data_IF_544749309145
#
_entry.id   IF_544749309145
#
_cell.length_a   1.000
_cell.length_b   1.000
_cell.length_c   1.000
_cell.angle_alpha   90.00
_cell.angle_beta   90.00
_cell.angle_gamma   90.00
#
_symmetry.space_group_name_H-M   'P 1'
#
loop_
_entity.id
_entity.type
_entity.pdbx_description
1 polymer ?
2 non-polymer ?
3 non-polymer ?
4 non-polymer ?
5 water ?
#
# COMPACT_ATOMS: atom_id res chain seq x y z
N UNK A 1 5.33 -15.56 13.75
CA UNK A 1 6.38 -15.87 12.73
C UNK A 1 5.98 -15.36 11.35
N UNK A 2 5.04 -14.42 11.31
CA UNK A 2 4.58 -13.87 10.03
C UNK A 2 5.23 -12.54 9.67
N UNK A 3 5.99 -11.97 10.60
CA UNK A 3 6.62 -10.70 10.32
C UNK A 3 7.85 -10.73 9.42
N UNK A 4 8.19 -9.58 8.87
CA UNK A 4 9.36 -9.42 8.02
C UNK A 4 10.14 -8.23 8.60
N UNK A 5 11.47 -8.31 8.56
CA UNK A 5 12.26 -7.21 9.10
C UNK A 5 11.98 -5.97 8.26
N UNK A 6 11.97 -4.82 8.91
CA UNK A 6 11.64 -3.56 8.23
C UNK A 6 12.56 -3.12 7.10
N UNK A 7 13.75 -3.69 7.03
CA UNK A 7 14.70 -3.33 5.99
C UNK A 7 14.12 -3.48 4.59
N UNK A 8 13.27 -4.48 4.40
CA UNK A 8 12.70 -4.74 3.09
C UNK A 8 11.42 -3.97 2.77
N UNK A 9 10.62 -3.63 3.77
CA UNK A 9 9.35 -2.97 3.51
C UNK A 9 9.09 -1.59 4.11
N UNK A 10 9.87 -1.21 5.11
CA UNK A 10 9.64 0.08 5.76
C UNK A 10 9.67 1.30 4.88
N UNK A 11 10.84 1.58 4.30
CA UNK A 11 11.00 2.74 3.45
C UNK A 11 10.08 2.69 2.24
N UNK A 12 9.96 1.51 1.63
CA UNK A 12 9.09 1.32 0.47
C UNK A 12 7.65 1.67 0.84
N UNK A 13 7.23 1.21 2.01
CA UNK A 13 5.88 1.48 2.48
C UNK A 13 5.60 2.96 2.64
N UNK A 14 6.54 3.71 3.22
CA UNK A 14 6.31 5.14 3.39
C UNK A 14 6.28 5.86 2.04
N UNK A 15 7.28 5.57 1.21
CA UNK A 15 7.37 6.21 -0.10
C UNK A 15 6.13 5.99 -0.95
N UNK A 16 5.69 4.74 -1.06
CA UNK A 16 4.52 4.44 -1.86
C UNK A 16 3.27 5.11 -1.30
N UNK A 17 3.08 5.06 0.00
CA UNK A 17 1.89 5.65 0.58
C UNK A 17 1.88 7.18 0.59
N UNK A 18 3.05 7.80 0.67
CA UNK A 18 3.05 9.27 0.59
C UNK A 18 2.65 9.60 -0.84
N UNK A 19 3.16 8.82 -1.79
CA UNK A 19 2.84 9.04 -3.19
C UNK A 19 1.33 8.91 -3.40
N UNK A 20 0.73 7.94 -2.72
CA UNK A 20 -0.72 7.74 -2.82
C UNK A 20 -1.47 9.00 -2.39
N UNK A 21 -1.02 9.63 -1.31
CA UNK A 21 -1.71 10.83 -0.84
C UNK A 21 -1.58 12.01 -1.82
N UNK A 22 -0.46 12.08 -2.54
CA UNK A 22 -0.30 13.18 -3.48
C UNK A 22 -1.07 12.96 -4.79
N UNK A 23 -1.61 11.75 -4.95
CA UNK A 23 -2.39 11.43 -6.14
C UNK A 23 -3.87 11.69 -5.87
N UNK A 24 -4.19 12.04 -4.64
CA UNK A 24 -5.56 12.33 -4.22
C UNK A 24 -6.01 13.60 -4.96
N UNK A 25 -7.29 13.66 -5.36
CA UNK A 25 -7.81 14.83 -6.08
C UNK A 25 -7.73 16.13 -5.27
N UNK A 26 -7.61 17.26 -5.98
CA UNK A 26 -7.56 18.55 -5.32
C UNK A 26 -8.91 18.83 -4.67
N UNK A 27 -9.97 18.46 -5.38
CA UNK A 27 -11.32 18.66 -4.93
C UNK A 27 -12.05 17.32 -5.03
N UNK A 28 -11.83 16.43 -4.05
CA UNK A 28 -12.46 15.11 -4.05
C UNK A 28 -13.99 15.08 -3.90
N UNK A 29 -14.59 14.04 -4.44
CA UNK A 29 -16.02 13.83 -4.36
C UNK A 29 -16.24 12.94 -3.14
N UNK A 30 -17.50 12.77 -2.74
CA UNK A 30 -17.84 11.93 -1.61
C UNK A 30 -17.31 10.52 -1.83
N UNK A 31 -17.34 10.07 -3.08
CA UNK A 31 -16.87 8.73 -3.43
C UNK A 31 -15.35 8.63 -3.26
N UNK A 32 -14.63 9.66 -3.69
CA UNK A 32 -13.17 9.64 -3.56
C UNK A 32 -12.80 9.54 -2.07
N UNK A 33 -13.49 10.32 -1.24
CA UNK A 33 -13.22 10.31 0.19
C UNK A 33 -13.41 8.93 0.81
N UNK A 34 -14.51 8.27 0.43
CA UNK A 34 -14.81 6.94 0.96
C UNK A 34 -13.76 5.92 0.54
N UNK A 35 -13.38 5.95 -0.73
CA UNK A 35 -12.40 5.00 -1.25
C UNK A 35 -11.02 5.14 -0.62
N UNK A 36 -10.55 6.38 -0.45
CA UNK A 36 -9.24 6.57 0.17
C UNK A 36 -9.29 6.29 1.66
N UNK A 37 -10.42 6.60 2.30
CA UNK A 37 -10.54 6.33 3.73
C UNK A 37 -10.46 4.82 3.96
N UNK A 38 -11.20 4.06 3.16
CA UNK A 38 -11.19 2.61 3.33
C UNK A 38 -9.80 2.04 3.09
N UNK A 39 -9.09 2.59 2.12
CA UNK A 39 -7.74 2.10 1.84
C UNK A 39 -6.80 2.30 3.04
N UNK A 40 -6.78 3.51 3.58
CA UNK A 40 -5.89 3.77 4.70
C UNK A 40 -6.24 3.02 5.97
N UNK A 41 -7.51 2.62 6.12
CA UNK A 41 -7.88 1.84 7.30
C UNK A 41 -7.37 0.42 7.06
N UNK A 42 -7.57 -0.09 5.85
CA UNK A 42 -7.12 -1.44 5.49
C UNK A 42 -5.61 -1.60 5.54
N UNK A 43 -4.89 -0.52 5.30
CA UNK A 43 -3.42 -0.57 5.33
C UNK A 43 -2.95 -1.07 6.70
N UNK A 44 -3.71 -0.73 7.74
CA UNK A 44 -3.35 -1.15 9.08
C UNK A 44 -3.54 -2.63 9.35
N UNK A 45 -4.32 -3.30 8.50
CA UNK A 45 -4.55 -4.73 8.67
C UNK A 45 -3.48 -5.60 8.01
N UNK A 46 -2.67 -5.01 7.14
CA UNK A 46 -1.69 -5.80 6.41
C UNK A 46 -0.20 -5.52 6.58
N UNK A 47 0.17 -4.56 7.43
CA UNK A 47 1.59 -4.29 7.64
C UNK A 47 2.20 -5.61 8.12
N UNK A 48 3.32 -6.05 7.53
CA UNK A 48 3.97 -7.31 7.94
C UNK A 48 4.77 -7.23 9.22
N UNK A 49 4.11 -6.78 10.28
CA UNK A 49 4.72 -6.64 11.59
C UNK A 49 3.58 -6.41 12.60
N UNK A 50 3.44 -7.35 13.53
CA UNK A 50 2.37 -7.31 14.54
C UNK A 50 2.19 -5.99 15.31
N UNK A 51 3.23 -5.55 16.01
CA UNK A 51 3.11 -4.33 16.80
C UNK A 51 3.00 -3.09 15.93
N UNK A 52 3.46 -3.18 14.70
CA UNK A 52 3.38 -2.05 13.77
C UNK A 52 1.91 -1.81 13.43
N UNK A 53 1.17 -2.90 13.21
CA UNK A 53 -0.25 -2.81 12.88
C UNK A 53 -1.01 -2.18 14.04
N UNK A 54 -0.72 -2.64 15.26
CA UNK A 54 -1.39 -2.13 16.45
C UNK A 54 -1.15 -0.63 16.63
N UNK A 55 0.10 -0.21 16.52
CA UNK A 55 0.44 1.20 16.68
C UNK A 55 -0.25 2.06 15.63
N UNK A 56 -0.26 1.61 14.39
CA UNK A 56 -0.89 2.35 13.31
C UNK A 56 -2.39 2.50 13.57
N UNK A 57 -3.05 1.40 13.94
CA UNK A 57 -4.50 1.45 14.20
C UNK A 57 -4.82 2.40 15.35
N UNK A 58 -3.96 2.44 16.36
CA UNK A 58 -4.21 3.35 17.47
C UNK A 58 -3.99 4.79 17.02
N UNK A 59 -2.96 5.01 16.20
CA UNK A 59 -2.68 6.35 15.69
C UNK A 59 -3.83 6.90 14.85
N UNK A 60 -4.41 6.07 13.98
CA UNK A 60 -5.47 6.58 13.12
C UNK A 60 -6.87 6.57 13.71
N UNK A 61 -7.00 6.21 14.98
CA UNK A 61 -8.32 6.23 15.61
C UNK A 61 -8.36 7.19 16.80
N UNK A 62 -7.20 7.72 17.19
CA UNK A 62 -7.16 8.64 18.32
C UNK A 62 -6.22 9.83 18.12
N UNK A 63 -6.46 10.88 18.91
CA UNK A 63 -5.63 12.08 18.83
C UNK A 63 -5.58 12.88 17.55
N UNK A 64 -4.47 13.60 17.39
CA UNK A 64 -4.29 14.45 16.22
C UNK A 64 -4.04 13.69 14.92
N UNK A 65 -3.77 12.40 15.01
CA UNK A 65 -3.53 11.59 13.81
C UNK A 65 -4.78 10.78 13.41
N UNK A 66 -5.89 11.02 14.11
CA UNK A 66 -7.12 10.29 13.81
C UNK A 66 -7.57 10.56 12.38
N UNK A 67 -8.02 9.52 11.70
CA UNK A 67 -8.48 9.63 10.32
C UNK A 67 -9.95 10.05 10.32
N UNK A 68 -10.17 11.35 10.43
CA UNK A 68 -11.51 11.93 10.46
C UNK A 68 -11.92 12.42 9.07
N UNK A 69 -13.18 12.80 8.94
CA UNK A 69 -13.68 13.28 7.64
C UNK A 69 -12.96 14.54 7.19
N UNK A 70 -12.52 15.35 8.16
CA UNK A 70 -11.82 16.59 7.87
C UNK A 70 -10.48 16.36 7.18
N UNK A 71 -9.85 15.24 7.49
CA UNK A 71 -8.57 14.87 6.90
C UNK A 71 -8.71 14.58 5.41
N UNK A 72 -9.93 14.20 5.01
CA UNK A 72 -10.22 13.87 3.62
C UNK A 72 -10.73 15.03 2.77
N UNK A 73 -10.77 16.23 3.34
CA UNK A 73 -11.26 17.39 2.62
C UNK A 73 -10.61 17.61 1.25
N UNK A 74 -9.29 17.58 1.19
CA UNK A 74 -8.59 17.77 -0.07
C UNK A 74 -7.18 17.21 -0.05
N UNK A 75 -6.44 17.42 -1.14
CA UNK A 75 -5.07 16.92 -1.22
C UNK A 75 -4.19 17.48 -0.11
N UNK A 76 -4.35 18.77 0.20
CA UNK A 76 -3.53 19.36 1.25
C UNK A 76 -3.75 18.70 2.60
N UNK A 77 -5.01 18.47 2.98
CA UNK A 77 -5.28 17.86 4.27
C UNK A 77 -4.86 16.39 4.36
N UNK A 78 -5.05 15.64 3.27
CA UNK A 78 -4.69 14.22 3.29
C UNK A 78 -3.16 14.05 3.32
N UNK A 79 -2.46 14.84 2.53
CA UNK A 79 -1.00 14.74 2.50
C UNK A 79 -0.38 15.20 3.83
N UNK A 80 -0.96 16.22 4.45
CA UNK A 80 -0.46 16.71 5.73
C UNK A 80 -0.72 15.66 6.82
N UNK A 81 -1.88 15.02 6.75
CA UNK A 81 -2.23 14.01 7.72
C UNK A 81 -1.25 12.84 7.69
N UNK A 82 -0.93 12.33 6.50
CA UNK A 82 -0.02 11.19 6.44
C UNK A 82 1.40 11.58 6.83
N UNK A 83 1.74 12.84 6.60
CA UNK A 83 3.04 13.36 7.01
C UNK A 83 3.05 13.32 8.55
N UNK A 84 1.92 13.69 9.17
CA UNK A 84 1.83 13.67 10.63
C UNK A 84 1.90 12.23 11.17
N UNK A 85 1.31 11.29 10.46
CA UNK A 85 1.33 9.88 10.89
C UNK A 85 2.76 9.37 10.82
N UNK A 86 3.49 9.75 9.77
CA UNK A 86 4.88 9.33 9.63
C UNK A 86 5.69 9.91 10.78
N UNK A 87 5.46 11.18 11.11
CA UNK A 87 6.19 11.79 12.23
C UNK A 87 5.83 11.14 13.56
N UNK A 88 4.60 10.69 13.71
CA UNK A 88 4.17 10.04 14.94
C UNK A 88 4.94 8.73 15.13
N UNK A 89 5.09 7.98 14.05
CA UNK A 89 5.82 6.73 14.12
C UNK A 89 7.29 7.04 14.41
N UNK A 90 7.82 8.07 13.76
CA UNK A 90 9.21 8.47 13.99
C UNK A 90 9.43 8.77 15.47
N UNK A 91 8.53 9.56 16.05
CA UNK A 91 8.64 9.92 17.45
C UNK A 91 8.60 8.70 18.35
N UNK A 92 7.75 7.74 18.00
CA UNK A 92 7.61 6.53 18.79
C UNK A 92 8.92 5.73 18.76
N UNK A 93 9.65 5.85 17.65
CA UNK A 93 10.92 5.13 17.49
C UNK A 93 12.14 5.95 17.86
N UNK A 94 11.92 7.14 18.41
CA UNK A 94 12.98 8.04 18.83
C UNK A 94 13.89 8.45 17.68
N UNK A 95 13.29 8.58 16.50
CA UNK A 95 14.03 8.99 15.31
C UNK A 95 13.59 10.40 14.96
N UNK A 96 14.55 11.25 14.61
CA UNK A 96 14.25 12.63 14.26
C UNK A 96 14.86 12.93 12.90
N UNK A 97 14.01 13.19 11.91
CA UNK A 97 14.49 13.50 10.57
C UNK A 97 14.52 14.99 10.28
N UNK A 98 13.77 15.76 11.06
CA UNK A 98 13.74 17.19 10.89
C UNK A 98 13.17 17.70 9.58
N UNK A 99 12.50 16.84 8.83
CA UNK A 99 11.91 17.25 7.55
C UNK A 99 10.60 17.99 7.77
N UNK A 100 10.46 19.14 7.13
CA UNK A 100 9.25 19.93 7.25
C UNK A 100 8.23 19.44 6.22
N UNK A 101 6.97 19.80 6.42
CA UNK A 101 5.93 19.40 5.50
C UNK A 101 6.22 19.99 4.12
N UNK A 102 6.79 21.21 4.09
CA UNK A 102 7.11 21.85 2.83
C UNK A 102 8.18 21.06 2.05
N UNK A 103 9.10 20.42 2.77
CA UNK A 103 10.13 19.63 2.13
C UNK A 103 9.48 18.43 1.43
N UNK A 104 8.50 17.84 2.09
CA UNK A 104 7.77 16.69 1.55
C UNK A 104 6.97 17.07 0.31
N UNK A 105 6.25 18.19 0.39
CA UNK A 105 5.47 18.66 -0.74
C UNK A 105 6.38 18.90 -1.96
N UNK A 106 7.49 19.57 -1.72
CA UNK A 106 8.43 19.87 -2.79
C UNK A 106 8.90 18.58 -3.47
N UNK A 107 9.27 17.59 -2.67
CA UNK A 107 9.75 16.32 -3.21
C UNK A 107 8.75 15.58 -4.08
N UNK A 108 7.54 15.36 -3.57
CA UNK A 108 6.55 14.64 -4.36
C UNK A 108 5.96 15.43 -5.52
N UNK A 109 5.82 16.74 -5.36
CA UNK A 109 5.27 17.54 -6.44
C UNK A 109 6.23 17.58 -7.63
N UNK A 110 7.50 17.30 -7.39
CA UNK A 110 8.49 17.32 -8.46
C UNK A 110 8.25 16.15 -9.41
N UNK A 111 7.43 15.20 -8.99
CA UNK A 111 7.12 14.04 -9.82
C UNK A 111 5.70 14.12 -10.40
N UNK A 112 5.06 15.26 -10.23
CA UNK A 112 3.71 15.47 -10.75
C UNK A 112 3.71 15.25 -12.26
N UNK A 113 2.84 14.37 -12.73
CA UNK A 113 2.75 14.06 -14.15
C UNK A 113 2.29 15.29 -14.96
N UNK B 1 -4.73 16.13 -13.83
CA UNK B 1 -3.30 15.79 -13.59
C UNK B 1 -3.07 15.41 -12.13
N UNK B 2 -3.73 14.35 -11.69
CA UNK B 2 -3.60 13.90 -10.31
C UNK B 2 -2.52 12.84 -10.15
N UNK B 3 -2.03 12.32 -11.27
CA UNK B 3 -1.01 11.28 -11.21
C UNK B 3 0.43 11.72 -11.03
N UNK B 4 1.26 10.78 -10.57
CA UNK B 4 2.67 11.03 -10.34
C UNK B 4 3.42 10.05 -11.24
N UNK B 5 4.57 10.46 -11.77
CA UNK B 5 5.35 9.57 -12.63
C UNK B 5 5.77 8.36 -11.80
N UNK B 6 5.79 7.19 -12.44
CA UNK B 6 6.13 5.95 -11.76
C UNK B 6 7.53 5.85 -11.17
N UNK B 7 8.43 6.74 -11.59
CA UNK B 7 9.79 6.72 -11.08
C UNK B 7 9.87 6.82 -9.56
N UNK B 8 8.98 7.60 -8.95
CA UNK B 8 9.00 7.77 -7.51
C UNK B 8 8.30 6.68 -6.70
N UNK B 9 7.22 6.12 -7.24
CA UNK B 9 6.45 5.12 -6.48
C UNK B 9 6.34 3.70 -7.03
N UNK B 10 6.63 3.50 -8.30
CA UNK B 10 6.52 2.19 -8.90
C UNK B 10 7.16 1.02 -8.17
N UNK B 11 8.48 1.05 -8.08
CA UNK B 11 9.20 -0.04 -7.41
C UNK B 11 8.84 -0.17 -5.94
N UNK B 12 8.71 0.96 -5.24
CA UNK B 12 8.35 0.94 -3.83
C UNK B 12 6.99 0.25 -3.68
N UNK B 13 6.08 0.57 -4.59
CA UNK B 13 4.76 -0.04 -4.55
C UNK B 13 4.84 -1.56 -4.66
N UNK B 14 5.67 -2.06 -5.57
CA UNK B 14 5.81 -3.51 -5.75
C UNK B 14 6.47 -4.15 -4.54
N UNK B 15 7.58 -3.59 -4.10
CA UNK B 15 8.30 -4.14 -2.96
C UNK B 15 7.44 -4.21 -1.71
N UNK B 16 6.79 -3.10 -1.38
CA UNK B 16 5.96 -3.08 -0.18
C UNK B 16 4.84 -4.10 -0.28
N UNK B 17 4.15 -4.13 -1.41
CA UNK B 17 3.05 -5.07 -1.56
C UNK B 17 3.45 -6.54 -1.66
N UNK B 18 4.64 -6.82 -2.17
CA UNK B 18 5.06 -8.22 -2.20
C UNK B 18 5.32 -8.58 -0.72
N UNK B 19 5.95 -7.67 0.01
CA UNK B 19 6.22 -7.93 1.43
C UNK B 19 4.91 -8.20 2.16
N UNK B 20 3.88 -7.43 1.82
CA UNK B 20 2.57 -7.62 2.44
C UNK B 20 2.10 -9.06 2.24
N UNK B 21 2.20 -9.57 1.01
CA UNK B 21 1.75 -10.94 0.77
C UNK B 21 2.56 -11.97 1.56
N UNK B 22 3.85 -11.70 1.81
CA UNK B 22 4.65 -12.66 2.56
C UNK B 22 4.41 -12.59 4.06
N UNK B 23 3.63 -11.61 4.49
CA UNK B 23 3.31 -11.48 5.90
C UNK B 23 1.96 -12.15 6.16
N UNK B 24 1.36 -12.69 5.11
CA UNK B 24 0.07 -13.37 5.21
C UNK B 24 0.32 -14.70 5.92
N UNK B 25 -0.61 -15.14 6.78
CA UNK B 25 -0.46 -16.41 7.51
C UNK B 25 -0.41 -17.63 6.60
N UNK B 26 0.29 -18.67 7.07
CA UNK B 26 0.40 -19.92 6.33
C UNK B 26 -0.97 -20.58 6.34
N UNK B 27 -1.71 -20.36 7.42
CA UNK B 27 -3.05 -20.91 7.57
C UNK B 27 -3.95 -19.81 8.12
N UNK B 28 -4.42 -18.92 7.24
CA UNK B 28 -5.29 -17.79 7.59
C UNK B 28 -6.71 -18.12 8.06
N UNK B 29 -7.29 -17.22 8.83
CA UNK B 29 -8.64 -17.37 9.32
C UNK B 29 -9.57 -16.66 8.34
N UNK B 30 -10.87 -16.80 8.54
CA UNK B 30 -11.85 -16.15 7.67
C UNK B 30 -11.65 -14.63 7.70
N UNK B 31 -11.29 -14.11 8.87
CA UNK B 31 -11.06 -12.68 9.02
C UNK B 31 -9.82 -12.23 8.26
N UNK B 32 -8.75 -13.02 8.32
CA UNK B 32 -7.53 -12.66 7.60
C UNK B 32 -7.84 -12.56 6.11
N UNK B 33 -8.57 -13.55 5.59
CA UNK B 33 -8.93 -13.57 4.18
C UNK B 33 -9.74 -12.33 3.80
N UNK B 34 -10.71 -11.97 4.64
CA UNK B 34 -11.54 -10.81 4.35
C UNK B 34 -10.72 -9.51 4.34
N UNK B 35 -9.88 -9.34 5.36
CA UNK B 35 -9.06 -8.14 5.48
C UNK B 35 -8.07 -7.95 4.34
N UNK B 36 -7.36 -9.01 3.97
CA UNK B 36 -6.39 -8.88 2.89
C UNK B 36 -7.08 -8.71 1.55
N UNK B 37 -8.24 -9.34 1.37
CA UNK B 37 -8.95 -9.20 0.11
C UNK B 37 -9.39 -7.75 -0.07
N UNK B 38 -9.96 -7.17 0.99
CA UNK B 38 -10.41 -5.80 0.93
C UNK B 38 -9.27 -4.83 0.67
N UNK B 39 -8.10 -5.14 1.22
CA UNK B 39 -6.93 -4.29 1.03
C UNK B 39 -6.52 -4.27 -0.45
N UNK B 40 -6.38 -5.45 -1.05
CA UNK B 40 -5.95 -5.49 -2.43
C UNK B 40 -6.98 -4.93 -3.42
N UNK B 41 -8.25 -4.92 -3.03
CA UNK B 41 -9.26 -4.34 -3.89
C UNK B 41 -9.14 -2.81 -3.76
N UNK B 42 -8.98 -2.32 -2.54
CA UNK B 42 -8.85 -0.88 -2.31
C UNK B 42 -7.57 -0.32 -2.94
N UNK B 43 -6.53 -1.16 -3.02
CA UNK B 43 -5.27 -0.75 -3.61
C UNK B 43 -5.50 -0.21 -5.03
N UNK B 44 -6.46 -0.81 -5.73
CA UNK B 44 -6.77 -0.39 -7.08
C UNK B 44 -7.40 0.99 -7.17
N UNK B 45 -8.03 1.43 -6.09
CA UNK B 45 -8.68 2.74 -6.05
C UNK B 45 -7.72 3.89 -5.80
N UNK B 46 -6.52 3.59 -5.31
CA UNK B 46 -5.59 4.65 -4.95
C UNK B 46 -4.25 4.75 -5.64
N UNK B 47 -3.97 3.91 -6.62
CA UNK B 47 -2.69 4.02 -7.32
C UNK B 47 -2.66 5.43 -7.91
N UNK B 48 -1.56 6.18 -7.71
CA UNK B 48 -1.42 7.54 -8.21
C UNK B 48 -1.16 7.66 -9.71
N UNK B 49 -2.00 6.98 -10.49
CA UNK B 49 -1.89 6.99 -11.95
C UNK B 49 -3.16 6.35 -12.49
N UNK B 50 -3.95 7.12 -13.23
CA UNK B 50 -5.22 6.66 -13.77
C UNK B 50 -5.11 5.37 -14.57
N UNK B 51 -4.23 5.35 -15.57
CA UNK B 51 -4.07 4.16 -16.40
C UNK B 51 -3.66 2.95 -15.57
N UNK B 52 -2.85 3.18 -14.54
CA UNK B 52 -2.40 2.10 -13.68
C UNK B 52 -3.59 1.49 -12.94
N UNK B 53 -4.50 2.34 -12.50
CA UNK B 53 -5.68 1.88 -11.78
C UNK B 53 -6.56 1.04 -12.70
N UNK B 54 -6.77 1.53 -13.92
CA UNK B 54 -7.61 0.83 -14.89
C UNK B 54 -7.04 -0.55 -15.22
N UNK B 55 -5.74 -0.61 -15.49
CA UNK B 55 -5.09 -1.87 -15.82
C UNK B 55 -5.14 -2.84 -14.64
N UNK B 56 -4.81 -2.35 -13.45
CA UNK B 56 -4.82 -3.17 -12.25
C UNK B 56 -6.20 -3.78 -12.04
N UNK B 57 -7.24 -2.94 -12.09
CA UNK B 57 -8.60 -3.40 -11.91
C UNK B 57 -8.98 -4.49 -12.93
N UNK B 58 -8.48 -4.34 -14.15
CA UNK B 58 -8.77 -5.31 -15.20
C UNK B 58 -8.10 -6.64 -14.85
N UNK B 59 -6.84 -6.58 -14.47
CA UNK B 59 -6.09 -7.78 -14.12
C UNK B 59 -6.66 -8.57 -12.95
N UNK B 60 -7.06 -7.88 -11.88
CA UNK B 60 -7.58 -8.60 -10.71
C UNK B 60 -9.03 -9.05 -10.83
N UNK B 61 -9.62 -8.88 -12.01
CA UNK B 61 -11.00 -9.30 -12.21
C UNK B 61 -11.16 -10.12 -13.50
N UNK B 62 -10.03 -10.50 -14.09
CA UNK B 62 -10.06 -11.27 -15.33
C UNK B 62 -8.92 -12.27 -15.43
N UNK B 63 -9.18 -13.41 -16.08
CA UNK B 63 -8.16 -14.42 -16.25
C UNK B 63 -7.61 -15.04 -14.98
N UNK B 64 -6.37 -15.52 -15.07
CA UNK B 64 -5.71 -16.16 -13.94
C UNK B 64 -5.23 -15.17 -12.88
N UNK B 65 -5.27 -13.89 -13.20
CA UNK B 65 -4.85 -12.86 -12.26
C UNK B 65 -6.02 -12.36 -11.43
N UNK B 66 -7.19 -12.94 -11.66
CA UNK B 66 -8.40 -12.55 -10.92
C UNK B 66 -8.25 -12.85 -9.43
N UNK B 67 -8.65 -11.90 -8.61
CA UNK B 67 -8.59 -12.06 -7.16
C UNK B 67 -9.82 -12.81 -6.71
N UNK B 68 -9.66 -14.11 -6.48
CA UNK B 68 -10.77 -14.96 -6.04
C UNK B 68 -10.49 -15.48 -4.65
N UNK B 69 -11.45 -16.19 -4.07
CA UNK B 69 -11.27 -16.74 -2.73
C UNK B 69 -10.18 -17.80 -2.71
N UNK B 70 -9.94 -18.41 -3.87
CA UNK B 70 -8.92 -19.44 -3.98
C UNK B 70 -7.52 -18.84 -3.80
N UNK B 71 -7.39 -17.56 -4.15
CA UNK B 71 -6.11 -16.87 -4.03
C UNK B 71 -5.77 -16.60 -2.56
N UNK B 72 -6.80 -16.52 -1.73
CA UNK B 72 -6.64 -16.25 -0.31
C UNK B 72 -6.50 -17.48 0.58
N UNK B 73 -6.39 -18.66 -0.03
CA UNK B 73 -6.26 -19.90 0.71
C UNK B 73 -5.12 -19.88 1.74
N UNK B 74 -3.93 -19.50 1.28
CA UNK B 74 -2.78 -19.46 2.17
C UNK B 74 -1.70 -18.53 1.65
N UNK B 75 -0.56 -18.48 2.34
CA UNK B 75 0.53 -17.61 1.93
C UNK B 75 1.01 -17.96 0.52
N UNK B 76 1.06 -19.25 0.22
CA UNK B 76 1.51 -19.70 -1.10
C UNK B 76 0.65 -19.14 -2.23
N UNK B 77 -0.67 -19.30 -2.11
CA UNK B 77 -1.57 -18.83 -3.15
C UNK B 77 -1.60 -17.30 -3.27
N UNK B 78 -1.49 -16.60 -2.14
CA UNK B 78 -1.52 -15.14 -2.19
C UNK B 78 -0.23 -14.58 -2.80
N UNK B 79 0.91 -15.12 -2.38
CA UNK B 79 2.19 -14.65 -2.89
C UNK B 79 2.34 -14.98 -4.37
N UNK B 80 1.86 -16.15 -4.77
CA UNK B 80 1.93 -16.57 -6.18
C UNK B 80 1.05 -15.65 -7.02
N UNK B 81 -0.14 -15.36 -6.53
CA UNK B 81 -1.07 -14.49 -7.23
C UNK B 81 -0.47 -13.10 -7.50
N UNK B 82 0.10 -12.47 -6.49
CA UNK B 82 0.66 -11.14 -6.68
C UNK B 82 1.87 -11.20 -7.59
N UNK B 83 2.61 -12.31 -7.52
CA UNK B 83 3.77 -12.51 -8.39
C UNK B 83 3.26 -12.48 -9.83
N UNK B 84 2.15 -13.20 -10.08
CA UNK B 84 1.56 -13.26 -11.41
C UNK B 84 1.06 -11.88 -11.85
N UNK B 85 0.48 -11.13 -10.92
CA UNK B 85 -0.02 -9.81 -11.24
C UNK B 85 1.13 -8.91 -11.67
N UNK B 86 2.25 -9.01 -10.95
CA UNK B 86 3.41 -8.21 -11.27
C UNK B 86 3.89 -8.58 -12.68
N UNK B 87 3.91 -9.86 -13.00
CA UNK B 87 4.35 -10.28 -14.34
C UNK B 87 3.38 -9.80 -15.41
N UNK B 88 2.09 -9.77 -15.09
CA UNK B 88 1.08 -9.33 -16.05
C UNK B 88 1.32 -7.86 -16.39
N UNK B 89 1.66 -7.06 -15.39
CA UNK B 89 1.95 -5.65 -15.60
C UNK B 89 3.23 -5.51 -16.41
N UNK B 90 4.25 -6.29 -16.05
CA UNK B 90 5.52 -6.25 -16.76
C UNK B 90 5.29 -6.48 -18.25
N UNK B 91 4.63 -7.58 -18.57
CA UNK B 91 4.34 -7.93 -19.96
C UNK B 91 3.63 -6.81 -20.72
N UNK B 92 2.68 -6.16 -20.05
CA UNK B 92 1.95 -5.07 -20.69
C UNK B 92 2.92 -3.94 -20.99
N UNK B 93 3.95 -3.81 -20.17
CA UNK B 93 4.95 -2.76 -20.37
C UNK B 93 6.12 -3.25 -21.21
N UNK B 94 5.95 -4.41 -21.85
CA UNK B 94 6.96 -4.99 -22.74
C UNK B 94 8.26 -5.42 -22.08
N UNK B 95 8.18 -5.86 -20.82
CA UNK B 95 9.37 -6.31 -20.12
C UNK B 95 9.14 -7.64 -19.42
N UNK B 96 10.23 -8.34 -19.11
CA UNK B 96 10.17 -9.62 -18.42
C UNK B 96 11.49 -9.81 -17.71
N UNK B 97 11.46 -9.82 -16.38
CA UNK B 97 12.67 -9.99 -15.59
C UNK B 97 13.13 -11.43 -15.46
N UNK B 98 12.36 -12.35 -16.04
CA UNK B 98 12.72 -13.76 -15.99
C UNK B 98 12.89 -14.31 -14.58
N UNK B 99 12.24 -13.68 -13.61
CA UNK B 99 12.32 -14.13 -12.23
C UNK B 99 11.26 -15.17 -11.94
N UNK B 100 11.71 -16.34 -11.48
CA UNK B 100 10.81 -17.43 -11.14
C UNK B 100 10.14 -17.17 -9.79
N UNK B 101 8.99 -17.79 -9.55
CA UNK B 101 8.28 -17.59 -8.29
C UNK B 101 9.19 -18.00 -7.12
N UNK B 102 10.04 -18.99 -7.36
CA UNK B 102 10.96 -19.46 -6.32
C UNK B 102 12.00 -18.41 -5.97
N UNK B 103 12.46 -17.67 -6.98
CA UNK B 103 13.45 -16.62 -6.74
C UNK B 103 12.86 -15.57 -5.81
N UNK B 104 11.58 -15.29 -6.01
CA UNK B 104 10.88 -14.29 -5.19
C UNK B 104 10.68 -14.80 -3.77
N UNK B 105 10.32 -16.07 -3.63
CA UNK B 105 10.12 -16.65 -2.32
C UNK B 105 11.44 -16.60 -1.54
N UNK B 106 12.53 -16.97 -2.19
CA UNK B 106 13.82 -16.96 -1.54
C UNK B 106 14.23 -15.54 -1.16
N UNK B 107 13.89 -14.58 -2.01
CA UNK B 107 14.22 -13.19 -1.74
C UNK B 107 13.51 -12.64 -0.51
N UNK B 108 12.19 -12.78 -0.46
CA UNK B 108 11.46 -12.26 0.69
C UNK B 108 11.61 -13.06 1.98
N UNK B 109 11.81 -14.37 1.87
CA UNK B 109 11.99 -15.18 3.07
C UNK B 109 13.31 -14.86 3.75
N UNK B 110 14.24 -14.25 3.01
CA UNK B 110 15.54 -13.90 3.59
C UNK B 110 15.35 -12.78 4.60
N UNK B 111 14.17 -12.18 4.61
CA UNK B 111 13.87 -11.09 5.53
C UNK B 111 12.89 -11.51 6.62
N UNK B 112 12.64 -12.82 6.71
CA UNK B 112 11.72 -13.34 7.73
C UNK B 112 12.21 -12.99 9.13
N UNK B 113 11.30 -12.51 9.96
CA UNK B 113 11.66 -12.14 11.33
C UNK B 113 11.43 -13.31 12.28
X LIG C 1 11.67 5.84 6.97
X LIG C 1 10.99 6.41 8.17
X LIG C 1 11.65 4.52 6.26
X LIG C 1 12.58 6.64 5.97
X LIG C 1 11.59 7.46 5.36
X LIG C 1 12.41 8.44 4.54
X LIG C 1 11.30 9.38 4.44
X LIG C 1 13.54 9.33 5.12
X LIG C 1 14.77 8.81 4.62
X LIG C 1 13.25 10.75 4.90
X LIG C 1 13.56 11.21 3.62
X LIG C 1 11.73 10.68 4.87
X LIG C 1 10.87 11.04 5.94
X LIG C 1 11.01 11.01 7.35
X LIG C 1 10.07 11.52 8.08
X LIG C 1 9.14 11.84 7.10
X LIG C 1 7.83 12.37 7.10
X LIG C 1 7.30 12.68 8.29
X LIG C 1 7.08 12.49 5.94
X LIG C 1 7.56 12.16 4.72
X LIG C 1 8.87 11.65 4.65
X LIG C 1 9.56 11.54 5.89
X LIG C 1 9.70 0.10 12.43
X LIG C 1 9.97 -0.32 13.71
X LIG C 1 11.15 -0.57 14.03
X LIG C 1 8.85 -0.31 14.52
X LIG C 1 7.55 0.05 14.11
X LIG C 1 6.60 0.06 14.95
X LIG C 1 7.33 0.46 12.81
X LIG C 1 6.04 0.84 12.33
X LIG C 1 5.79 1.24 10.98
X LIG C 1 4.48 1.60 10.62
X LIG C 1 4.25 1.94 9.26
X LIG C 1 2.84 2.44 8.92
X LIG C 1 5.27 1.89 8.27
X LIG C 1 5.29 2.11 6.77
X LIG C 1 6.58 1.58 8.66
X LIG C 1 6.90 1.23 10.00
X LIG C 1 8.18 0.91 10.67
X LIG C 1 8.47 0.48 11.94
X LIG C 1 9.36 1.17 9.91
X LIG C 1 10.10 2.47 10.00
X LIG C 1 9.09 3.52 10.06
X LIG C 1 11.20 2.72 9.00
X LIG C 1 10.65 2.60 7.70
X LIG C 1 12.51 1.95 9.08
X LIG C 1 12.96 2.05 10.47
X LIG C 1 13.62 2.40 8.20
X LIG C 1 14.00 3.74 8.53
X LIG C 1 14.52 4.79 7.48
X LIG C 1 15.39 5.55 8.37
X LIG C 1 14.66 4.48 6.03
X LIG C 1 13.19 5.71 7.41
X LIG D 1 -20.04 15.08 -3.93
X LIG D 1 -20.43 15.38 -2.54
X LIG D 1 -21.06 15.62 -4.86
X LIG D 1 -18.73 15.69 -4.22
X LIG D 1 -19.95 13.61 -4.11
X LIG E 1 -16.81 1.59 -3.56
X LIG E 1 -16.37 2.13 -4.86
X LIG E 1 -16.55 2.58 -2.50
X LIG E 1 -18.25 1.29 -3.61
X LIG E 1 -16.06 0.35 -3.26
X LIG F 1 -1.03 -10.76 9.70
X LIG F 1 -0.67 -12.07 9.23
X LIG F 1 -2.53 -10.56 9.58
X LIG F 1 -3.22 -11.54 10.36
X LIG F 1 -2.90 -9.15 10.08
X LIG F 1 -4.30 -8.94 9.97
X LIG G 1 9.58 -2.78 -11.12
X LIG G 1 8.72 -3.59 -12.04
X LIG G 1 9.49 -1.42 -10.50
X LIG G 1 10.94 -3.29 -10.52
X LIG G 1 10.54 -4.34 -9.64
X LIG G 1 11.75 -5.15 -9.23
X LIG G 1 11.09 -6.33 -8.71
X LIG G 1 12.74 -5.73 -10.27
X LIG G 1 13.83 -4.82 -10.12
X LIG G 1 13.00 -7.13 -9.94
X LIG G 1 13.88 -7.46 -8.90
X LIG G 1 11.60 -7.47 -9.41
X LIG G 1 10.54 -8.12 -10.11
X LIG G 1 10.14 -8.16 -11.47
X LIG G 1 9.13 -8.92 -11.75
X LIG G 1 8.79 -9.43 -10.50
X LIG G 1 7.79 -10.29 -10.01
X LIG G 1 6.95 -10.82 -10.89
X LIG G 1 7.65 -10.57 -8.65
X LIG G 1 8.48 -10.06 -7.69
X LIG G 1 9.50 -9.22 -8.16
X LIG G 1 9.60 -8.97 -9.55
X LIG G 1 3.41 1.66 -14.82
X LIG G 1 2.94 2.04 -16.08
X LIG G 1 3.61 2.75 -16.83
X LIG G 1 1.67 1.52 -16.29
X LIG G 1 0.92 0.74 -15.38
X LIG G 1 -0.26 0.42 -15.75
X LIG G 1 1.46 0.43 -14.14
X LIG G 1 0.76 -0.27 -13.10
X LIG G 1 1.24 -0.54 -11.80
X LIG G 1 0.42 -1.22 -10.88
X LIG G 1 0.93 -1.49 -9.58
X LIG G 1 -0.11 -2.24 -8.74
X LIG G 1 2.23 -1.05 -9.19
X LIG G 1 2.91 -1.18 -7.84
X LIG G 1 3.03 -0.39 -10.13
X LIG G 1 2.62 -0.10 -11.45
X LIG G 1 3.26 0.54 -12.64
X LIG G 1 2.78 0.90 -13.87
X LIG G 1 4.66 0.70 -12.52
X LIG G 1 5.68 -0.31 -13.01
X LIG G 1 5.14 -1.64 -12.86
X LIG G 1 7.11 -0.16 -12.59
X LIG G 1 7.21 -0.14 -11.17
X LIG G 1 7.93 0.91 -13.31
X LIG G 1 7.73 0.93 -14.76
X LIG G 1 9.34 1.07 -12.94
X LIG G 1 10.04 0.01 -13.60
X LIG G 1 11.12 -0.97 -13.04
X LIG G 1 11.66 -1.43 -14.32
X LIG G 1 12.03 -0.29 -12.08
X LIG G 1 10.59 -2.24 -12.22
X LIG H 1 8.48 -21.91 -9.87
X LIG H 1 8.85 -20.65 -9.21
X LIG H 1 7.29 -21.69 -10.71
X LIG H 1 9.60 -22.37 -10.72
X LIG H 1 8.18 -22.93 -8.84
#
# INVERSE_FOLDING_TARGET
>A
ANGLITKIWGTAGWTFNHAVTFGYPLNPTSDDKRRYKNYFISLGDVLPCRLCRESYKKFITTGKTALTNEVLRNRHTLTKWFYDVHNAVNNKLEVDYGLSYEDVVNKYESFRAK
>B
ANGLITKIWGTAGWTFNHAVTFGYPLNPTSDDKRRYKNYFISLGDVLPCRLCRESYKKFITTGKTALTNEVLRNRHTLTKWFYDVHNAVNNKLEVDYGLSYEDVVNKYESFRAK
>C hetero
1 FAD PA O1A O2A O5B C5B C4B O4B C3B O3B C2B O2B C1B N9A C8A N7A C5A C6A N6A N1A C2A N3A C4A N1 C2 O2 N3 C4 O4 C4X N5 C5X C6 C7 C7M C8 C8M C9 C9A N10 C10 C1' C2' O2' C3' O3' C4' O4' C5' O5' P O1P O2P O3P
>D hetero
1 SO4 S O1 O2 O3 O4
>E hetero
1 SO4 S O1 O2 O3 O4
>F hetero
1 GOL C1 O1 C2 O2 C3 O3
>G hetero
1 FAD PA O1A O2A O5B C5B C4B O4B C3B O3B C2B O2B C1B N9A C8A N7A C5A C6A N6A N1A C2A N3A C4A N1 C2 O2 N3 C4 O4 C4X N5 C5X C6 C7 C7M C8 C8M C9 C9A N10 C10 C1' C2' O2' C3' O3' C4' O4' C5' O5' P O1P O2P O3P
>H hetero
1 SO4 S O1 O2 O3 O4
#
